data_IF_735857410245
#
_entry.id   IF_735857410245
#
_cell.length_a   1.000
_cell.length_b   1.000
_cell.length_c   1.000
_cell.angle_alpha   90.00
_cell.angle_beta   90.00
_cell.angle_gamma   90.00
#
_symmetry.space_group_name_H-M   'P 1'
#
loop_
_entity.id
_entity.type
_entity.pdbx_description
1 polymer ?
#
# COMPACT_ATOMS: atom_id res chain seq x y z
N UNK A 1 9.95 -29.54 -22.36
CA UNK A 1 8.85 -29.09 -22.27
C UNK A 1 9.48 -27.24 -21.76
N UNK A 2 9.15 -26.67 -22.75
CA UNK A 2 9.24 -25.28 -21.81
C UNK A 2 8.19 -24.61 -21.71
N UNK A 3 7.96 -24.38 -20.21
CA UNK A 3 6.66 -23.47 -19.57
C UNK A 3 7.06 -22.06 -19.02
N UNK A 4 6.46 -20.78 -18.81
CA UNK A 4 6.57 -19.96 -18.05
C UNK A 4 5.84 -19.31 -16.72
N UNK A 5 6.19 -18.90 -15.95
CA UNK A 5 5.13 -18.55 -14.94
C UNK A 5 3.94 -17.73 -15.58
N UNK A 6 2.71 -17.59 -15.40
CA UNK A 6 2.01 -16.65 -15.77
C UNK A 6 1.62 -15.55 -16.19
N UNK A 7 2.48 -14.81 -15.34
CA UNK A 7 3.00 -13.46 -15.08
C UNK A 7 3.53 -12.83 -16.55
N UNK A 8 3.90 -13.62 -17.07
CA UNK A 8 4.75 -13.72 -18.27
C UNK A 8 3.37 -13.85 -19.68
N UNK A 9 3.06 -12.50 -19.70
CA UNK A 9 2.42 -12.92 -20.93
C UNK A 9 2.00 -11.72 -21.66
N UNK A 10 1.28 -11.45 -22.52
CA UNK A 10 1.49 -10.04 -23.83
C UNK A 10 0.78 -9.28 -23.08
N UNK A 11 1.49 -7.98 -23.60
CA UNK A 11 1.26 -6.61 -22.71
C UNK A 11 2.34 -6.58 -21.65
N UNK A 12 2.62 -7.38 -21.05
CA UNK A 12 3.83 -7.05 -19.43
C UNK A 12 4.73 -5.97 -19.70
N UNK A 13 4.65 -5.06 -18.33
CA UNK A 13 6.11 -4.07 -18.17
C UNK A 13 7.01 -5.19 -16.69
N UNK A 14 8.24 -4.81 -17.39
CA UNK A 14 9.32 -5.46 -16.84
C UNK A 14 9.64 -4.01 -15.73
N UNK A 15 10.95 -4.19 -14.84
CA UNK A 15 11.07 -3.09 -14.07
C UNK A 15 11.89 -2.67 -14.89
N UNK A 16 12.41 -1.24 -15.13
CA UNK A 16 13.62 -0.40 -15.78
C UNK A 16 14.60 -0.16 -14.65
N UNK A 17 15.59 -0.54 -14.98
CA UNK A 17 16.62 0.66 -14.28
C UNK A 17 16.94 -0.71 -13.12
N UNK A 18 16.42 -1.98 -13.01
CA UNK A 18 17.25 -2.92 -11.96
C UNK A 18 16.95 -4.04 -12.64
N UNK A 19 18.19 -5.22 -12.72
CA UNK A 19 17.60 -6.46 -12.98
C UNK A 19 16.47 -6.88 -12.57
N UNK A 20 16.19 -7.73 -13.68
CA UNK A 20 14.82 -8.43 -13.81
C UNK A 20 14.63 -10.18 -13.73
N UNK A 21 14.53 -10.68 -13.14
CA UNK A 21 13.84 -11.90 -13.04
C UNK A 21 13.06 -12.92 -14.15
N UNK A 22 13.12 -13.55 -14.75
CA UNK A 22 12.31 -14.58 -15.62
C UNK A 22 12.39 -15.66 -15.26
N UNK A 23 11.19 -16.88 -15.05
CA UNK A 23 10.95 -18.43 -14.23
C UNK A 23 9.94 -19.08 -14.63
N UNK A 24 10.22 -20.20 -14.62
CA UNK A 24 9.35 -21.30 -15.07
C UNK A 24 10.08 -22.29 -14.86
N UNK A 25 9.40 -23.33 -15.91
CA UNK A 25 9.95 -24.84 -16.00
C UNK A 25 10.67 -25.42 -17.15
N UNK A 26 11.59 -25.69 -17.35
CA UNK A 26 12.42 -26.43 -18.56
C UNK A 26 13.01 -27.80 -18.22
N UNK A 27 13.22 -28.50 -19.29
CA UNK A 27 14.01 -30.16 -18.78
C UNK A 27 15.47 -29.22 -19.28
N UNK A 28 15.96 -28.55 -20.05
CA UNK A 28 17.40 -27.94 -20.84
C UNK A 28 17.64 -26.57 -20.57
N UNK A 29 18.80 -25.95 -20.54
CA UNK A 29 19.13 -24.68 -20.42
C UNK A 29 18.07 -23.73 -21.69
N UNK A 30 17.67 -22.67 -21.17
CA UNK A 30 17.10 -21.16 -21.48
C UNK A 30 18.13 -20.25 -21.98
N UNK A 31 17.58 -19.69 -23.29
CA UNK A 31 18.42 -18.61 -24.00
C UNK A 31 17.16 -17.66 -23.92
N UNK A 32 17.24 -16.08 -23.01
CA UNK A 32 16.33 -15.40 -23.24
C UNK A 32 17.10 -13.99 -24.25
N UNK A 33 16.17 -13.52 -24.66
CA UNK A 33 15.81 -12.31 -25.62
C UNK A 33 15.46 -11.38 -25.52
N UNK A 34 15.47 -10.01 -25.43
CA UNK A 34 14.80 -9.27 -25.20
C UNK A 34 15.77 -7.75 -25.78
N UNK A 35 15.00 -7.32 -26.96
CA UNK A 35 16.00 -5.50 -27.22
C UNK A 35 16.92 -6.15 -27.73
N UNK A 36 18.63 -6.03 -27.24
CA UNK A 36 19.75 -6.16 -27.82
C UNK A 36 20.22 -7.47 -26.57
N UNK A 37 19.51 -7.49 -25.12
CA UNK A 37 20.19 -8.28 -24.30
C UNK A 37 19.58 -9.70 -25.22
N UNK A 38 20.59 -10.61 -24.79
CA UNK A 38 20.63 -12.03 -24.83
C UNK A 38 21.26 -12.54 -23.82
N UNK A 39 20.99 -13.80 -23.20
CA UNK A 39 21.52 -13.85 -22.05
C UNK A 39 20.75 -15.74 -21.88
N UNK A 40 21.79 -16.38 -21.06
CA UNK A 40 21.46 -17.79 -21.12
C UNK A 40 21.43 -18.29 -19.80
N UNK A 41 20.66 -19.06 -19.03
CA UNK A 41 20.61 -19.96 -17.82
C UNK A 41 20.28 -21.23 -17.46
N UNK A 42 20.88 -21.86 -16.71
CA UNK A 42 20.63 -23.46 -16.93
C UNK A 42 19.25 -23.77 -16.14
N UNK A 43 18.73 -25.30 -16.21
CA UNK A 43 17.43 -25.59 -15.99
C UNK A 43 17.99 -26.63 -14.69
N UNK A 44 17.95 -26.06 -13.32
CA UNK A 44 18.07 -26.95 -12.15
C UNK A 44 16.66 -27.62 -12.02
N UNK A 45 16.76 -28.97 -11.87
CA UNK A 45 15.54 -29.39 -11.12
C UNK A 45 14.55 -29.33 -11.84
N UNK A 46 14.30 -29.56 -13.25
CA UNK A 46 13.35 -28.88 -14.19
C UNK A 46 12.48 -27.46 -14.15
N UNK A 47 13.37 -26.65 -13.60
CA UNK A 47 13.05 -25.18 -13.39
C UNK A 47 14.06 -24.21 -13.56
N UNK A 48 14.05 -22.94 -13.99
CA UNK A 48 15.18 -22.42 -14.43
C UNK A 48 14.57 -20.94 -13.91
N UNK A 49 15.69 -19.99 -13.33
CA UNK A 49 15.50 -18.23 -13.16
C UNK A 49 16.42 -17.83 -13.88
N UNK A 50 16.20 -16.78 -14.51
CA UNK A 50 16.98 -16.14 -15.55
C UNK A 50 17.10 -14.66 -15.01
N UNK A 51 18.40 -14.04 -14.73
CA UNK A 51 18.43 -12.67 -14.46
C UNK A 51 18.82 -12.08 -15.71
N UNK A 52 18.32 -10.99 -16.06
CA UNK A 52 18.37 -9.98 -17.16
C UNK A 52 18.97 -8.80 -16.63
N UNK A 53 19.62 -7.99 -17.30
CA UNK A 53 20.57 -7.18 -16.67
C UNK A 53 19.28 -5.61 -17.28
N UNK A 54 19.83 -5.03 -16.09
CA UNK A 54 19.10 -3.56 -16.12
C UNK A 54 18.60 -3.11 -17.54
N UNK A 55 17.69 -2.34 -17.56
CA UNK A 55 17.49 -1.79 -19.10
C UNK A 55 16.76 -0.82 -18.86
N UNK A 56 17.07 0.77 -19.41
CA UNK A 56 15.68 1.77 -19.25
C UNK A 56 14.87 1.77 -19.82
N UNK A 57 13.80 2.47 -19.53
CA UNK A 57 12.32 2.75 -20.20
C UNK A 57 12.70 2.60 -21.54
N UNK A 58 11.41 1.96 -22.08
CA UNK A 58 11.27 1.49 -23.93
C UNK A 58 10.06 0.73 -24.04
N UNK A 59 10.10 0.32 -25.82
CA UNK A 59 9.23 -0.41 -25.97
C UNK A 59 8.34 -0.21 -27.26
N UNK A 60 7.88 -0.85 -28.06
CA UNK A 60 7.16 -2.65 -27.39
C UNK A 60 8.64 -3.30 -27.69
N UNK A 61 8.99 -4.09 -27.14
CA UNK A 61 9.57 -5.37 -27.49
C UNK A 61 9.22 -6.97 -27.82
N UNK A 62 10.03 -7.86 -28.43
CA UNK A 62 9.61 -9.23 -28.18
C UNK A 62 10.14 -9.70 -27.13
N UNK A 63 10.17 -10.61 -25.92
CA UNK A 63 10.63 -11.36 -25.18
C UNK A 63 10.63 -12.80 -25.76
N UNK A 64 11.71 -13.24 -26.25
CA UNK A 64 11.79 -14.81 -26.50
C UNK A 64 12.23 -15.45 -25.52
N UNK A 65 12.27 -16.50 -25.16
CA UNK A 65 12.16 -17.88 -24.28
C UNK A 65 12.18 -18.96 -25.09
N UNK A 66 13.63 -19.41 -25.47
CA UNK A 66 14.28 -20.34 -26.22
C UNK A 66 14.81 -21.83 -25.40
N UNK A 67 14.44 -22.62 -25.46
CA UNK A 67 15.52 -24.17 -24.96
C UNK A 67 15.38 -25.02 -26.46
N UNK A 68 16.07 -26.32 -26.28
CA UNK A 68 16.46 -27.06 -27.06
C UNK A 68 15.30 -27.18 -28.33
N UNK A 69 14.34 -27.25 -27.47
CA UNK A 69 13.26 -28.05 -28.37
C UNK A 69 11.59 -27.19 -28.93
N UNK A 70 11.43 -26.37 -27.73
CA UNK A 70 10.60 -24.94 -27.62
C UNK A 70 11.25 -23.36 -27.35
N UNK A 71 10.40 -22.50 -28.41
CA UNK A 71 10.38 -21.43 -28.35
C UNK A 71 9.12 -20.38 -27.99
N UNK A 72 9.23 -19.78 -27.00
CA UNK A 72 8.18 -18.63 -26.79
C UNK A 72 8.25 -17.70 -26.62
N UNK A 73 7.13 -16.29 -27.60
CA UNK A 73 7.49 -15.59 -27.73
C UNK A 73 6.29 -14.29 -26.83
N UNK A 74 6.71 -13.74 -25.81
CA UNK A 74 5.86 -12.88 -25.48
C UNK A 74 5.75 -11.52 -26.27
N UNK A 75 4.97 -10.67 -26.83
CA UNK A 75 4.64 -9.26 -27.49
C UNK A 75 4.13 -8.33 -26.37
N UNK A 76 4.46 -7.29 -27.09
CA UNK A 76 4.32 -5.88 -26.44
C UNK A 76 4.68 -5.51 -25.17
N UNK A 77 5.93 -6.06 -24.89
CA UNK A 77 6.49 -6.09 -23.57
C UNK A 77 7.32 -4.90 -23.23
N UNK A 78 6.51 -3.77 -22.46
CA UNK A 78 7.67 -2.79 -21.99
C UNK A 78 9.03 -2.61 -20.55
N UNK A 79 9.85 -1.49 -20.13
CA UNK A 79 10.36 -1.79 -19.46
C UNK A 79 10.09 -0.39 -18.94
N UNK A 80 9.59 -0.44 -17.34
CA UNK A 80 8.78 0.95 -17.48
C UNK A 80 8.78 0.63 -15.18
N UNK A 81 7.83 1.04 -14.51
CA UNK A 81 7.69 0.84 -13.64
C UNK A 81 6.91 0.04 -13.20
N UNK A 82 7.17 -1.03 -12.32
CA UNK A 82 6.20 -2.25 -11.76
C UNK A 82 6.04 -1.65 -9.74
N UNK A 83 4.69 -1.52 -9.74
CA UNK A 83 4.26 -1.94 -8.46
C UNK A 83 3.53 -2.98 -8.06
N UNK A 84 3.59 -3.32 -6.79
CA UNK A 84 2.97 -4.36 -6.55
C UNK A 84 1.74 -3.45 -5.36
N UNK A 85 0.43 -3.79 -5.82
CA UNK A 85 -0.90 -3.06 -5.00
C UNK A 85 -1.57 -3.71 -4.18
N UNK A 86 -1.50 -4.03 -2.99
CA UNK A 86 -1.97 -5.42 -2.32
C UNK A 86 -2.54 -4.78 -0.86
N UNK A 87 -2.93 -5.57 0.15
CA UNK A 87 -4.20 -5.38 1.68
C UNK A 87 -5.33 -6.13 0.71
N UNK A 88 -6.45 -5.08 0.99
CA UNK A 88 -7.99 -5.90 0.97
C UNK A 88 -8.63 -4.76 -0.03
N UNK A 89 -10.04 -4.70 0.77
CA UNK A 89 -10.99 -4.48 -0.62
C UNK A 89 -11.19 -3.34 -1.58
N UNK A 90 -10.40 -2.16 -0.11
CA UNK A 90 -10.18 -0.45 -0.41
C UNK A 90 -9.12 -0.81 -1.33
N UNK A 91 -8.00 -1.72 -1.51
CA UNK A 91 -7.41 -1.31 -2.40
C UNK A 91 -7.84 -2.52 -3.84
N UNK A 92 -9.02 -3.03 -3.59
CA UNK A 92 -9.26 -3.66 -4.54
C UNK A 92 -10.63 -3.04 -5.36
N UNK A 93 -11.36 -2.26 -4.79
CA UNK A 93 -12.45 -1.27 -5.52
C UNK A 93 -11.80 -1.13 -6.29
N UNK A 94 -13.16 -1.36 -7.63
CA UNK A 94 -13.13 -0.97 -9.16
C UNK A 94 -13.31 0.64 -9.38
N UNK A 95 -12.92 0.67 -10.20
CA UNK A 95 -13.14 2.22 -11.19
C UNK A 95 -14.84 1.97 -11.02
N UNK A 96 -15.29 0.75 -11.47
CA UNK A 96 -16.64 0.85 -11.89
C UNK A 96 -17.71 1.02 -10.41
N UNK A 97 -17.07 1.04 -9.26
CA UNK A 97 -17.92 0.72 -8.17
C UNK A 97 -17.35 2.00 -7.50
N UNK A 98 -16.60 2.63 -7.70
CA UNK A 98 -16.60 3.97 -7.72
C UNK A 98 -17.47 5.36 -8.85
N UNK A 99 -17.90 6.32 -8.09
CA UNK A 99 -18.50 7.10 -9.22
C UNK A 99 -17.43 8.08 -9.85
N UNK A 100 -15.97 7.54 -10.06
CA UNK A 100 -14.95 8.48 -10.31
C UNK A 100 -14.33 8.12 -12.09
N UNK A 101 -13.94 8.75 -12.66
CA UNK A 101 -13.20 8.74 -14.08
C UNK A 101 -11.76 8.68 -14.00
N UNK A 102 -10.84 8.12 -14.52
CA UNK A 102 -9.59 8.11 -14.64
C UNK A 102 -9.08 9.30 -15.87
N UNK A 103 -7.83 10.02 -15.37
CA UNK A 103 -6.99 11.21 -16.21
C UNK A 103 -7.03 10.19 -17.40
N UNK A 104 -6.93 11.06 -18.91
CA UNK A 104 -6.12 10.37 -19.89
C UNK A 104 -4.82 10.23 -19.91
N UNK A 105 -4.42 9.16 -20.22
CA UNK A 105 -2.90 8.99 -20.22
C UNK A 105 -2.65 8.29 -21.60
N UNK A 106 -1.67 9.28 -22.14
CA UNK A 106 -0.63 8.48 -23.62
C UNK A 106 0.15 7.71 -23.31
N UNK A 107 0.55 7.70 -22.34
CA UNK A 107 1.44 6.72 -21.79
C UNK A 107 0.66 5.01 -21.69
N UNK A 108 1.72 4.05 -21.78
CA UNK A 108 1.09 2.33 -21.25
C UNK A 108 1.36 2.22 -19.87
N UNK A 109 -0.21 2.19 -19.30
CA UNK A 109 -0.24 2.34 -17.86
C UNK A 109 -1.11 0.60 -18.00
N UNK A 110 -0.80 -0.31 -17.18
CA UNK A 110 -1.53 -1.62 -17.44
C UNK A 110 -1.82 -2.57 -15.89
N UNK A 111 -2.30 -3.39 -15.67
CA UNK A 111 -2.52 -3.80 -14.43
C UNK A 111 -2.78 -5.44 -14.92
N UNK A 112 -1.96 -6.47 -13.96
CA UNK A 112 -1.86 -7.71 -13.78
C UNK A 112 -2.87 -8.29 -12.50
N UNK A 113 -3.66 -9.08 -12.59
CA UNK A 113 -4.68 -9.35 -11.52
C UNK A 113 -4.41 -10.86 -11.26
N UNK A 114 -3.50 -11.36 -10.88
CA UNK A 114 -3.97 -12.81 -10.51
C UNK A 114 -5.41 -13.46 -10.39
N UNK A 115 -5.50 -14.62 -10.52
CA UNK A 115 -6.84 -15.59 -10.54
C UNK A 115 -7.08 -15.92 -9.27
N UNK A 116 -8.47 -15.30 -8.70
CA UNK A 116 -8.38 -15.46 -7.40
C UNK A 116 -9.13 -16.66 -6.45
N UNK A 117 -9.62 -17.68 -7.93
CA UNK A 117 -10.32 -18.80 -7.20
C UNK A 117 -9.40 -19.92 -7.18
N UNK A 118 -7.95 -19.83 -6.99
CA UNK A 118 -6.57 -20.48 -7.41
C UNK A 118 -6.49 -22.13 -6.59
N UNK A 119 -6.29 -23.40 -7.60
CA UNK A 119 -6.41 -24.09 -7.66
C UNK A 119 -5.18 -23.99 -8.18
N UNK A 120 -3.70 -24.51 -8.03
CA UNK A 120 -2.62 -24.30 -8.61
C UNK A 120 -2.17 -25.09 -10.06
N UNK A 121 -3.07 -25.53 -10.27
CA UNK A 121 -3.07 -26.78 -11.75
C UNK A 121 -3.85 -25.79 -13.03
N UNK A 122 -4.70 -24.94 -12.85
CA UNK A 122 -5.53 -24.04 -14.06
C UNK A 122 -4.95 -22.60 -14.30
N UNK A 123 -4.13 -22.81 -15.87
CA UNK A 123 -3.85 -21.22 -16.00
C UNK A 123 -5.41 -20.82 -17.09
N UNK A 124 -6.28 -20.01 -16.11
CA UNK A 124 -7.17 -19.59 -16.98
C UNK A 124 -6.72 -18.78 -18.76
N UNK A 125 -7.36 -19.70 -19.73
CA UNK A 125 -6.42 -19.04 -21.25
C UNK A 125 -6.70 -17.98 -21.76
N UNK A 126 -7.11 -17.09 -20.60
CA UNK A 126 -7.44 -15.56 -20.85
C UNK A 126 -6.46 -14.40 -20.19
N UNK A 127 -5.83 -14.82 -19.25
CA UNK A 127 -4.79 -14.10 -18.03
C UNK A 127 -3.90 -12.94 -19.24
N UNK A 128 -4.04 -12.02 -19.24
CA UNK A 128 -3.23 -10.50 -19.58
C UNK A 128 -2.74 -9.49 -18.67
N UNK A 129 -2.38 -8.78 -19.33
CA UNK A 129 -1.89 -7.48 -18.79
C UNK A 129 -3.05 -6.60 -19.30
N UNK A 130 -3.91 -5.83 -18.49
CA UNK A 130 -5.26 -5.06 -19.03
C UNK A 130 -4.64 -3.58 -19.41
N UNK A 131 -4.94 -2.98 -19.92
CA UNK A 131 -4.86 -1.50 -20.24
C UNK A 131 -5.62 -0.79 -18.57
N UNK A 132 -5.46 0.52 -18.41
CA UNK A 132 -5.68 1.01 -17.30
C UNK A 132 -6.87 2.19 -17.75
N UNK A 133 -8.11 1.54 -18.47
CA UNK A 133 -8.95 2.31 -18.93
C UNK A 133 -10.23 2.42 -18.39
N UNK A 134 -11.25 3.21 -18.99
CA UNK A 134 -12.40 2.80 -19.21
C UNK A 134 -13.08 2.11 -19.26
N UNK A 135 -12.39 1.02 -20.73
CA UNK A 135 -12.85 0.41 -20.64
C UNK A 135 -13.05 -0.84 -20.20
N UNK A 136 -11.91 -1.21 -19.13
CA UNK A 136 -11.73 -2.52 -18.24
C UNK A 136 -11.39 -1.64 -16.58
N UNK A 137 -12.63 -1.25 -16.68
CA UNK A 137 -13.00 0.27 -15.60
C UNK A 137 -13.55 -1.14 -14.00
N UNK A 138 -14.04 -1.96 -14.50
CA UNK A 138 -14.65 -3.29 -13.44
C UNK A 138 -13.69 -4.32 -12.89
N UNK A 139 -12.20 -4.12 -13.38
CA UNK A 139 -11.19 -5.20 -13.52
C UNK A 139 -10.08 -4.32 -12.80
N UNK A 140 -10.08 -3.40 -12.70
CA UNK A 140 -9.09 -2.55 -12.36
C UNK A 140 -8.93 -1.87 -11.10
N UNK A 141 -8.22 -1.98 -9.90
CA UNK A 141 -8.27 -0.87 -8.47
C UNK A 141 -8.10 0.47 -8.95
N UNK A 142 -8.96 0.60 -8.14
CA UNK A 142 -9.72 2.40 -8.42
C UNK A 142 -8.25 2.85 -8.10
N UNK A 143 -7.33 3.18 -6.85
CA UNK A 143 -6.51 3.51 -6.19
C UNK A 143 -5.23 3.18 -6.56
N UNK A 144 -4.88 2.18 -7.10
CA UNK A 144 -3.98 1.42 -7.69
C UNK A 144 -3.60 2.35 -9.19
N UNK A 145 -4.70 2.17 -10.02
CA UNK A 145 -5.27 2.68 -11.48
C UNK A 145 -4.57 4.85 -11.29
N UNK A 146 -5.19 5.57 -10.38
CA UNK A 146 -4.94 6.89 -9.97
C UNK A 146 -3.61 6.79 -10.14
N UNK A 147 -3.18 6.19 -9.07
CA UNK A 147 -1.64 5.91 -8.56
C UNK A 147 -0.83 5.83 -10.00
N UNK A 148 -1.23 4.70 -10.78
CA UNK A 148 -0.23 4.75 -11.70
C UNK A 148 -0.28 5.18 -13.44
N UNK A 149 -1.55 6.07 -13.31
CA UNK A 149 -1.39 7.64 -14.19
C UNK A 149 -0.74 8.19 -14.18
N UNK A 150 -0.69 8.60 -12.84
CA UNK A 150 0.09 10.07 -12.35
C UNK A 150 1.00 9.86 -12.36
N UNK A 151 2.06 8.77 -12.01
CA UNK A 151 3.21 8.62 -11.95
C UNK A 151 3.65 8.21 -13.24
N UNK A 152 2.72 8.11 -14.22
CA UNK A 152 3.06 7.45 -15.92
C UNK A 152 3.05 8.99 -16.57
N UNK A 153 2.28 9.90 -16.39
CA UNK A 153 2.02 11.29 -16.81
C UNK A 153 3.47 11.93 -16.14
N UNK A 154 3.56 11.22 -14.80
CA UNK A 154 5.03 12.57 -14.10
C UNK A 154 6.35 11.98 -14.50
N UNK A 155 6.55 11.32 -15.02
CA UNK A 155 7.66 10.82 -15.45
C UNK A 155 7.76 10.44 -16.95
N UNK A 156 7.06 10.40 -17.57
CA UNK A 156 6.45 9.97 -18.92
C UNK A 156 7.30 8.56 -19.21
N UNK A 157 6.40 7.26 -18.32
CA UNK A 157 7.01 6.31 -18.80
C UNK A 157 5.72 5.28 -18.29
N UNK A 158 6.00 4.06 -19.02
CA UNK A 158 4.83 2.88 -18.85
C UNK A 158 4.77 2.25 -16.96
N UNK A 159 3.67 2.16 -16.77
CA UNK A 159 3.82 1.78 -15.40
C UNK A 159 2.83 0.39 -15.22
N UNK A 160 3.54 -0.46 -14.73
CA UNK A 160 2.53 -1.90 -14.51
C UNK A 160 1.93 -2.16 -12.78
N UNK A 161 1.49 -2.17 -13.03
CA UNK A 161 0.56 -2.70 -11.04
C UNK A 161 0.22 -4.05 -11.63
N UNK A 162 0.72 -4.59 -10.47
CA UNK A 162 0.55 -6.34 -10.22
C UNK A 162 -0.28 -6.15 -8.96
N UNK A 163 -1.33 -6.82 -9.27
CA UNK A 163 -2.76 -6.00 -8.45
C UNK A 163 -3.39 -7.52 -7.56
N UNK A 164 -2.43 -7.71 -5.93
CA UNK A 164 -2.50 -8.85 -5.21
C UNK A 164 -3.24 -8.58 -4.01
N UNK A 165 -4.81 -8.34 -4.00
CA UNK A 165 -5.26 -8.01 -2.92
C UNK A 165 -6.43 -9.00 -2.70
N UNK A 166 -6.98 -8.84 -1.69
CA UNK A 166 -8.06 -9.61 -1.18
C UNK A 166 -9.30 -8.93 -0.12
N UNK A 167 -10.37 -8.79 -0.77
CA UNK A 167 -11.06 -8.45 0.22
C UNK A 167 -11.25 -9.15 1.64
N UNK A 168 -11.45 -8.05 2.65
CA UNK A 168 -11.68 -9.03 4.06
C UNK A 168 -10.47 -9.54 4.62
N UNK A 169 -8.78 -9.56 3.76
CA UNK A 169 -8.09 -10.08 4.58
C UNK A 169 -7.78 -9.33 5.75
N UNK A 170 -6.74 -10.30 6.74
CA UNK A 170 -6.06 -9.91 7.71
C UNK A 170 -4.72 -9.51 7.66
N UNK A 171 -3.69 -9.21 8.46
CA UNK A 171 -2.54 -8.84 8.18
C UNK A 171 -1.72 -10.02 8.32
N UNK A 172 -1.98 -10.73 9.18
CA UNK A 172 -1.44 -12.53 9.50
C UNK A 172 -1.63 -13.40 8.14
N UNK A 173 -2.66 -13.40 6.94
CA UNK A 173 -2.97 -13.80 6.15
C UNK A 173 -1.81 -13.98 4.81
N UNK A 174 -0.59 -12.76 5.25
CA UNK A 174 -0.10 -12.24 4.58
C UNK A 174 1.59 -12.76 5.05
N UNK A 175 1.82 -12.98 5.85
CA UNK A 175 3.15 -13.40 6.62
C UNK A 175 3.44 -14.32 6.24
N UNK A 176 4.93 -14.81 6.27
CA UNK A 176 5.74 -16.02 6.06
C UNK A 176 4.90 -17.17 7.22
N UNK A 177 4.69 -18.31 6.77
CA UNK A 177 4.71 -19.58 7.69
C UNK A 177 6.14 -19.54 8.60
N UNK A 178 6.66 -19.16 8.43
CA UNK A 178 8.17 -19.37 9.48
C UNK A 178 8.00 -18.29 10.29
N UNK A 179 7.54 -16.80 9.99
CA UNK A 179 7.44 -15.88 10.79
C UNK A 179 6.60 -15.48 11.13
N UNK A 180 5.21 -16.78 11.55
CA UNK A 180 4.33 -16.79 11.97
C UNK A 180 4.36 -18.17 13.46
N UNK A 181 5.74 -17.75 14.08
CA UNK A 181 5.72 -18.80 15.25
C UNK A 181 5.91 -18.15 16.69
N UNK A 182 5.45 -18.60 18.00
CA UNK A 182 5.38 -17.95 19.07
C UNK A 182 4.64 -16.61 19.01
N UNK A 183 4.66 -15.75 20.31
CA UNK A 183 3.72 -14.85 20.81
C UNK A 183 2.95 -13.97 19.66
N UNK A 184 3.44 -14.28 18.38
CA UNK A 184 2.88 -13.50 16.80
C UNK A 184 2.01 -14.20 16.22
N UNK A 185 1.92 -15.55 16.87
CA UNK A 185 0.59 -16.74 15.94
C UNK A 185 -0.70 -15.93 16.55
N UNK A 186 -1.84 -15.69 15.97
CA UNK A 186 -3.08 -15.25 16.41
C UNK A 186 -4.17 -16.38 16.87
N UNK A 187 -3.76 -16.98 18.07
CA UNK A 187 -4.50 -17.89 18.63
C UNK A 187 -6.07 -17.56 18.46
N UNK A 188 -6.79 -18.67 18.41
CA UNK A 188 -8.17 -18.69 18.29
C UNK A 188 -8.82 -17.90 19.31
N UNK A 189 -8.09 -17.95 20.35
CA UNK A 189 -8.42 -17.25 22.18
C UNK A 189 -8.09 -15.68 21.65
N UNK A 190 -6.89 -15.04 20.82
CA UNK A 190 -6.80 -13.90 20.62
C UNK A 190 -7.61 -12.94 19.69
N UNK A 191 -8.05 -14.11 18.47
CA UNK A 191 -9.33 -13.80 17.83
C UNK A 191 -10.41 -13.57 18.23
N UNK A 192 -11.02 -13.93 19.72
CA UNK A 192 -12.28 -13.78 20.56
C UNK A 192 -13.34 -14.77 19.81
N UNK A 193 -13.58 -15.44 18.27
CA UNK A 193 -14.25 -16.01 17.80
C UNK A 193 -14.79 -14.91 16.76
N UNK A 194 -14.34 -14.31 16.37
CA UNK A 194 -14.70 -13.03 15.38
C UNK A 194 -14.77 -13.90 14.03
N UNK A 195 -15.44 -13.22 13.35
CA UNK A 195 -16.55 -13.65 12.33
C UNK A 195 -14.98 -13.88 10.95
N UNK A 196 -14.63 -12.42 10.87
CA UNK A 196 -13.34 -12.32 9.97
C UNK A 196 -12.59 -13.57 10.23
N UNK A 197 -11.77 -13.96 10.82
CA UNK A 197 -10.76 -14.94 11.54
C UNK A 197 -12.10 -16.81 11.24
N UNK A 198 -13.06 -16.73 11.30
CA UNK A 198 -13.49 -17.85 10.97
C UNK A 198 -13.50 -18.11 9.05
N UNK A 199 -13.21 -17.09 8.53
CA UNK A 199 -13.09 -17.35 7.36
C UNK A 199 -11.44 -17.92 6.73
N UNK A 200 -11.29 -18.77 5.58
CA UNK A 200 -10.25 -19.64 5.89
C UNK A 200 -9.35 -19.14 4.53
N UNK A 201 -9.54 -18.04 4.22
CA UNK A 201 -9.12 -16.84 3.67
C UNK A 201 -7.67 -15.80 4.59
N UNK A 202 -8.58 -15.96 5.42
CA UNK A 202 -7.88 -14.93 7.17
C UNK A 202 -6.94 -16.54 7.89
N UNK A 203 -6.56 -17.57 7.47
CA UNK A 203 -5.90 -18.43 7.99
C UNK A 203 -4.45 -17.47 7.93
N UNK A 204 -3.93 -17.63 8.83
CA UNK A 204 -2.01 -17.30 9.09
C UNK A 204 -1.31 -17.80 7.77
N UNK A 205 -0.98 -16.87 6.99
CA UNK A 205 -0.02 -17.28 5.50
C UNK A 205 -0.57 -17.48 4.78
N UNK A 206 -2.15 -17.65 4.38
CA UNK A 206 -3.03 -17.63 3.06
C UNK A 206 -2.60 -17.65 2.36
N UNK A 207 -2.87 -16.02 1.88
CA UNK A 207 -2.62 -15.04 0.62
C UNK A 207 -0.98 -15.59 0.38
N UNK A 208 0.34 -15.43 1.89
CA UNK A 208 1.47 -15.54 1.41
C UNK A 208 1.89 -16.54 0.30
N UNK A 209 1.23 -17.82 1.00
CA UNK A 209 1.36 -19.29 0.26
C UNK A 209 0.76 -18.88 -1.31
N UNK A 210 -0.39 -18.56 -1.40
CA UNK A 210 -1.59 -19.10 -1.83
C UNK A 210 -1.02 -17.85 -3.50
N UNK A 211 -0.85 -16.17 -2.84
CA UNK A 211 -0.73 -15.50 -4.38
C UNK A 211 0.68 -14.43 -4.10
N UNK A 212 1.10 -14.38 -2.93
CA UNK A 212 2.83 -13.44 -2.80
C UNK A 212 3.87 -14.03 -3.56
N UNK A 213 3.76 -15.69 -3.16
CA UNK A 213 4.74 -16.40 -3.48
C UNK A 213 4.73 -16.97 -5.21
N UNK A 214 3.75 -16.61 -5.83
CA UNK A 214 3.41 -16.38 -7.33
C UNK A 214 4.43 -15.23 -7.94
N UNK A 215 3.65 -13.99 -7.69
CA UNK A 215 4.19 -12.79 -8.11
C UNK A 215 5.87 -12.70 -7.82
N UNK A 216 6.12 -13.24 -6.48
CA UNK A 216 7.78 -13.20 -6.70
C UNK A 216 8.33 -14.29 -6.90
N UNK A 217 9.74 -13.65 -7.55
CA UNK A 217 10.27 -12.06 -7.53
C UNK A 217 10.24 -11.30 -8.46
N UNK A 218 8.86 -10.94 -9.23
CA UNK A 218 8.64 -10.35 -10.39
C UNK A 218 9.41 -8.73 -9.37
N UNK A 219 10.57 -8.35 -10.35
CA UNK A 219 11.10 -7.15 -10.22
C UNK A 219 10.19 -5.78 -9.45
N UNK A 220 9.85 -5.63 -8.23
CA UNK A 220 8.87 -4.17 -8.70
C UNK A 220 10.10 -2.86 -8.09
N UNK A 221 9.06 -1.65 -8.14
CA UNK A 221 9.44 -0.01 -7.97
C UNK A 221 9.17 -0.53 -6.09
N UNK A 222 8.02 -0.63 -5.74
CA UNK A 222 7.56 -0.51 -4.13
C UNK A 222 6.55 -1.52 -4.19
N UNK A 223 5.57 -1.23 -2.74
CA UNK A 223 4.50 -2.10 -2.30
C UNK A 223 3.70 -0.44 -1.96
N UNK A 224 2.46 -1.26 -2.60
CA UNK A 224 1.18 0.23 -2.33
C UNK A 224 0.36 -0.91 -1.31
N UNK A 225 -0.03 -0.49 -0.53
CA UNK A 225 -0.82 -1.56 1.19
C UNK A 225 -2.08 -0.67 1.40
N UNK A 226 -3.04 -1.14 1.39
CA UNK A 226 -3.94 -0.41 1.86
C UNK A 226 -5.12 -1.29 2.44
N UNK A 227 -5.00 -1.62 4.00
CA UNK A 227 -5.57 -2.72 4.62
C UNK A 227 -5.50 -2.44 5.98
N UNK A 228 -6.43 -3.28 6.73
CA UNK A 228 -6.24 -2.90 8.07
C UNK A 228 -7.87 -2.87 8.74
N UNK A 229 -9.15 -3.47 7.91
CA UNK A 229 -10.22 -2.97 8.69
C UNK A 229 -10.21 -4.81 9.23
N UNK A 230 -10.24 -5.92 8.90
CA UNK A 230 -10.17 -6.77 9.56
C UNK A 230 -9.38 -7.30 10.70
N UNK A 231 -8.85 -6.38 10.88
CA UNK A 231 -7.64 -6.98 11.97
C UNK A 231 -8.05 -5.71 13.39
N UNK A 232 -9.14 -4.53 12.80
CA UNK A 232 -9.60 -3.70 13.64
C UNK A 232 -10.57 -4.69 14.34
N UNK A 233 -10.16 -5.86 15.66
CA UNK A 233 -10.66 -6.38 16.52
C UNK A 233 -10.43 -6.29 17.97
N UNK A 234 -11.10 -6.51 18.85
CA UNK A 234 -10.84 -6.22 20.04
C UNK A 234 -9.50 -7.55 20.42
N UNK A 235 -8.43 -7.08 21.06
CA UNK A 235 -7.15 -7.53 21.55
C UNK A 235 -6.09 -8.10 20.41
N UNK A 236 -6.99 -7.73 18.92
CA UNK A 236 -5.47 -8.02 17.59
C UNK A 236 -5.15 -6.86 17.30
N UNK A 237 -6.27 -5.58 17.38
CA UNK A 237 -5.64 -4.33 16.75
C UNK A 237 -4.19 -3.68 17.58
N UNK A 238 -4.39 -4.11 18.48
CA UNK A 238 -3.19 -3.51 19.06
C UNK A 238 -1.69 -4.32 19.03
N UNK A 239 -2.15 -5.06 18.27
CA UNK A 239 -0.51 -5.63 17.41
C UNK A 239 -0.48 -6.02 16.05
N UNK A 240 -1.09 -4.87 15.54
CA UNK A 240 -0.79 -4.71 13.82
C UNK A 240 0.12 -4.18 13.29
N UNK A 241 0.64 -2.96 14.15
CA UNK A 241 2.01 -2.13 13.66
C UNK A 241 3.08 -3.35 13.94
N UNK A 242 3.44 -4.40 14.67
CA UNK A 242 4.03 -5.10 15.19
C UNK A 242 4.49 -6.52 13.69
N UNK A 243 2.66 -7.19 13.57
CA UNK A 243 2.62 -8.06 12.54
C UNK A 243 2.93 -7.57 11.21
N UNK A 244 2.60 -6.04 10.72
CA UNK A 244 2.56 -5.84 9.50
C UNK A 244 4.29 -5.03 9.42
N UNK A 245 5.27 -5.10 10.65
CA UNK A 245 6.44 -4.91 10.28
C UNK A 245 7.00 -6.25 10.06
N UNK A 246 6.47 -7.52 10.46
CA UNK A 246 6.81 -9.11 10.20
C UNK A 246 6.70 -9.07 8.94
N UNK A 247 5.47 -8.61 8.52
CA UNK A 247 4.67 -8.89 6.72
C UNK A 247 6.43 -7.87 6.17
N UNK A 248 6.12 -6.99 6.67
CA UNK A 248 7.41 -6.17 5.30
C UNK A 248 8.46 -6.78 5.69
N UNK A 249 9.15 -7.83 6.36
CA UNK A 249 10.38 -8.04 6.57
C UNK A 249 10.10 -9.76 5.39
N UNK A 250 9.43 -10.01 5.29
CA UNK A 250 9.08 -11.43 4.91
C UNK A 250 8.96 -10.86 3.35
N UNK A 251 8.49 -9.94 2.89
CA UNK A 251 8.36 -9.62 1.31
C UNK A 251 9.36 -8.79 0.99
N UNK A 252 10.56 -8.33 1.75
CA UNK A 252 11.95 -7.69 1.44
C UNK A 252 12.74 -9.41 1.01
N UNK A 253 12.35 -10.17 2.16
CA UNK A 253 12.90 -11.55 1.82
C UNK A 253 12.87 -12.03 0.54
N UNK A 254 11.47 -12.23 0.20
CA UNK A 254 10.83 -13.12 -0.83
C UNK A 254 11.91 -12.27 -2.05
N UNK A 255 11.25 -11.08 -1.83
CA UNK A 255 12.25 -9.72 -3.30
C UNK A 255 13.93 -9.83 -3.21
N UNK A 256 13.91 -10.74 -2.29
CA UNK A 256 15.84 -9.94 -1.89
C UNK A 256 16.02 -7.91 -2.65
N UNK A 257 15.39 -7.96 -1.44
CA UNK A 257 15.57 -6.23 -1.55
C UNK A 257 14.91 -5.18 0.19
N UNK A 258 16.28 -5.40 0.94
CA UNK A 258 16.35 -5.04 1.97
C UNK A 258 15.38 -3.70 2.05
N UNK A 259 15.59 -2.67 0.99
CA UNK A 259 15.22 -1.41 0.79
C UNK A 259 14.08 -1.15 0.33
N UNK A 260 12.79 -2.62 -0.33
CA UNK A 260 12.49 -2.66 -0.97
C UNK A 260 11.28 -1.24 -0.24
N UNK A 261 10.50 -0.23 -0.75
CA UNK A 261 9.73 0.85 -0.57
C UNK A 261 7.96 0.24 -0.12
N UNK A 262 7.92 0.38 0.98
CA UNK A 262 6.00 0.33 1.04
C UNK A 262 5.85 2.04 1.77
N UNK A 263 4.44 1.80 0.88
CA UNK A 263 3.14 3.07 1.00
C UNK A 263 2.13 2.59 1.24
N UNK A 264 1.52 3.02 2.61
CA UNK A 264 0.17 2.97 2.94
C UNK A 264 -0.64 3.84 3.15
N UNK A 265 -2.16 3.19 3.13
CA UNK A 265 -3.36 4.10 3.20
C UNK A 265 -3.45 3.85 4.91
N UNK A 266 -3.51 5.28 5.54
CA UNK A 266 -3.96 5.34 6.65
C UNK A 266 -5.85 4.76 6.87
N UNK A 267 -5.82 4.28 7.64
CA UNK A 267 -7.94 3.74 7.20
C UNK A 267 -8.70 5.74 7.94
N UNK A 268 -9.65 5.28 6.80
CA UNK A 268 -10.54 6.66 6.80
C UNK A 268 -11.20 7.11 7.83
N UNK A 269 -12.20 7.30 8.27
CA UNK A 269 -13.16 7.94 9.25
C UNK A 269 -14.61 6.97 8.71
N UNK A 270 -15.31 5.92 10.05
CA UNK A 270 -16.45 5.21 9.64
C UNK A 270 -17.55 4.83 10.85
N UNK A 271 -18.61 4.98 11.06
CA UNK A 271 -19.44 5.16 11.62
C UNK A 271 -18.94 3.96 12.51
N UNK A 272 -19.40 3.89 14.09
CA UNK A 272 -19.33 3.04 15.12
C UNK A 272 -18.13 2.06 14.95
N UNK A 273 -17.17 2.53 14.07
CA UNK A 273 -16.12 1.85 14.05
C UNK A 273 -14.83 1.95 15.26
N UNK A 274 -15.62 1.68 16.16
CA UNK A 274 -14.56 2.06 17.78
C UNK A 274 -13.12 1.33 17.57
N UNK A 275 -12.64 0.54 16.93
CA UNK A 275 -11.47 0.52 16.97
C UNK A 275 -10.41 0.76 15.98
N UNK A 276 -10.89 1.76 15.14
CA UNK A 276 -10.49 2.15 14.33
C UNK A 276 -9.24 3.24 14.58
N UNK A 277 -9.58 4.09 15.27
CA UNK A 277 -8.37 5.02 16.01
C UNK A 277 -7.20 3.82 16.31
N UNK A 278 -7.58 2.90 17.15
CA UNK A 278 -6.37 2.19 17.61
C UNK A 278 -5.55 1.31 16.45
N UNK A 279 -6.18 1.25 15.15
CA UNK A 279 -5.33 0.47 14.23
C UNK A 279 -4.45 1.93 13.43
N UNK A 280 -5.09 3.07 13.13
CA UNK A 280 -4.65 4.21 13.21
C UNK A 280 -3.13 4.34 13.95
N UNK A 281 -3.19 4.68 14.71
CA UNK A 281 -2.63 4.98 15.70
C UNK A 281 -1.49 3.24 15.54
N UNK A 282 -1.48 2.39 15.02
CA UNK A 282 -1.23 1.34 14.73
C UNK A 282 -0.05 1.65 13.07
N UNK A 283 -1.21 1.63 12.34
CA UNK A 283 -0.25 2.31 11.02
C UNK A 283 0.89 3.18 11.18
N UNK A 284 0.67 4.34 11.88
CA UNK A 284 1.19 5.56 12.19
C UNK A 284 2.64 5.06 13.22
N UNK A 285 2.46 4.33 13.96
CA UNK A 285 3.67 3.71 14.57
C UNK A 285 4.69 2.34 13.95
N UNK A 286 3.78 1.66 12.93
CA UNK A 286 4.54 0.71 11.54
C UNK A 286 5.35 1.73 10.84
N UNK A 287 4.37 2.80 10.31
CA UNK A 287 5.59 3.94 10.17
C UNK A 287 6.82 4.47 10.35
N UNK A 288 6.49 5.03 11.51
CA UNK A 288 7.44 5.65 12.48
C UNK A 288 8.68 4.80 12.88
N UNK A 289 8.14 3.80 13.17
CA UNK A 289 9.19 2.49 13.49
C UNK A 289 10.23 1.23 12.25
N UNK A 290 9.19 1.65 11.27
CA UNK A 290 9.26 0.84 10.55
C UNK A 290 10.41 1.23 8.64
N UNK A 291 11.91 0.70 8.89
CA UNK A 291 12.69 1.51 7.53
C UNK A 291 11.90 1.40 6.46
N UNK A 292 12.37 2.69 5.40
CA UNK A 292 11.74 2.77 4.15
C UNK A 292 10.53 2.39 3.69
N UNK A 293 9.17 3.03 4.81
CA UNK A 293 7.39 2.58 4.99
C UNK A 293 7.27 4.55 5.05
N UNK A 294 6.33 4.43 3.89
CA UNK A 294 5.51 5.85 4.01
C UNK A 294 4.09 5.61 4.15
N UNK A 295 3.27 6.39 4.58
CA UNK A 295 1.86 6.51 5.09
C UNK A 295 1.02 7.93 4.93
N UNK A 296 -0.10 7.60 3.90
CA UNK A 296 -0.52 8.62 3.50
C UNK A 296 -1.92 9.17 4.51
N UNK A 297 -2.44 9.87 4.66
CA UNK A 297 -3.93 10.17 5.95
C UNK A 297 -5.12 10.09 4.68
N UNK A 298 -6.60 9.46 5.42
CA UNK A 298 -7.32 9.37 4.68
C UNK A 298 -8.32 9.90 6.07
N UNK A 299 -8.11 10.67 6.97
CA UNK A 299 -9.16 11.11 7.56
C UNK A 299 -10.05 12.18 7.38
N UNK A 300 -9.59 13.05 6.00
CA UNK A 300 -10.60 13.98 5.53
C UNK A 300 -11.41 13.19 4.37
N UNK A 301 -11.41 11.89 3.56
CA UNK A 301 -11.88 11.63 2.74
C UNK A 301 -12.82 10.31 2.74
N UNK A 302 -13.17 9.59 3.86
CA UNK A 302 -13.71 8.77 4.71
C UNK A 302 -15.37 8.78 4.23
N UNK A 303 -16.00 8.18 4.27
CA UNK A 303 -17.66 7.67 4.57
C UNK A 303 -17.91 7.41 5.70
N UNK A 304 -19.04 7.65 6.27
CA UNK A 304 -19.35 7.67 7.72
C UNK A 304 -19.80 6.22 7.89
N UNK A 305 -20.69 5.90 6.79
CA UNK A 305 -21.97 5.05 6.28
C UNK A 305 -21.31 3.75 5.41
N UNK A 306 -20.22 4.05 4.92
CA UNK A 306 -19.71 3.23 3.58
C UNK A 306 -18.25 2.75 4.22
N UNK A 307 -17.70 1.09 4.83
CA UNK A 307 -16.88 0.66 4.64
C UNK A 307 -15.69 0.92 3.13
N UNK A 308 -16.22 1.63 2.20
CA UNK A 308 -15.65 1.57 1.13
C UNK A 308 -15.84 2.98 0.26
N UNK A 309 -15.07 3.98 1.13
CA UNK A 309 -15.19 5.38 0.51
C UNK A 309 -15.10 5.37 -0.86
N UNK A 310 -15.58 6.25 -1.95
CA UNK A 310 -15.68 6.30 -3.45
C UNK A 310 -14.72 7.03 -3.64
N UNK A 311 -14.19 7.83 -3.35
CA UNK A 311 -12.93 9.14 -3.15
C UNK A 311 -11.45 8.02 -3.52
N UNK A 312 -11.17 7.54 -4.57
CA UNK A 312 -10.40 7.01 -4.34
C UNK A 312 -9.34 7.73 -5.28
N UNK A 313 -9.50 8.46 -6.71
CA UNK A 313 -8.56 9.94 -7.19
C UNK A 313 -8.00 9.89 -5.75
N UNK A 314 -8.50 10.63 -4.71
CA UNK A 314 -7.46 11.47 -3.60
C UNK A 314 -6.68 10.46 -2.95
N UNK A 315 -7.09 8.98 -2.88
CA UNK A 315 -6.14 8.23 -2.20
C UNK A 315 -4.88 8.07 -3.08
N UNK A 316 -5.26 7.40 -4.69
CA UNK A 316 -3.85 7.64 -5.27
C UNK A 316 -3.02 8.75 -5.72
N UNK A 317 -3.96 9.85 -6.07
CA UNK A 317 -2.95 10.98 -5.86
C UNK A 317 -2.36 11.12 -4.61
N UNK A 318 -2.37 10.94 -3.71
CA UNK A 318 -1.59 11.03 -2.32
C UNK A 318 -0.66 10.06 -2.44
N UNK A 319 -0.98 8.56 -2.79
CA UNK A 319 0.32 7.67 -2.56
C UNK A 319 1.06 7.77 -4.14
N UNK A 320 0.61 8.46 -5.11
CA UNK A 320 1.43 9.21 -6.11
C UNK A 320 2.29 10.00 -5.32
N UNK A 321 1.83 10.79 -5.13
CA UNK A 321 2.99 12.35 -4.31
C UNK A 321 3.74 11.59 -3.29
N UNK A 322 3.20 10.76 -2.39
CA UNK A 322 4.41 10.03 -1.70
C UNK A 322 5.51 9.27 -2.16
N UNK A 323 5.39 8.47 -3.08
CA UNK A 323 5.94 7.46 -3.91
C UNK A 323 7.27 8.65 -4.97
N UNK A 324 6.79 10.04 -5.53
CA UNK A 324 7.32 11.14 -5.62
C UNK A 324 8.72 11.45 -5.17
N UNK A 325 7.88 11.57 -3.42
CA UNK A 325 8.75 12.02 -2.92
C UNK A 325 10.15 10.91 -2.46
N UNK A 326 9.60 10.21 -2.02
CA UNK A 326 10.24 8.62 -1.13
C UNK A 326 11.01 7.87 -2.13
N UNK A 327 10.67 7.49 -3.57
CA UNK A 327 10.86 6.76 -4.05
C UNK A 327 11.80 7.26 -5.14
N UNK A 328 11.35 8.24 -5.49
CA UNK A 328 12.26 9.33 -6.97
C UNK A 328 12.64 10.45 -6.35
N UNK A 329 12.65 10.85 -5.35
CA UNK A 329 13.46 11.64 -4.84
C UNK A 329 12.94 13.23 -5.36
N UNK A 330 11.91 13.31 -5.49
CA UNK A 330 11.44 14.88 -6.05
C UNK A 330 11.61 15.30 -4.86
N UNK A 331 11.87 17.25 -4.65
CA UNK A 331 12.06 17.88 -3.78
C UNK A 331 10.82 18.51 -3.36
N UNK A 332 9.89 17.63 -3.13
CA UNK A 332 8.53 18.12 -2.91
C UNK A 332 8.21 17.59 -0.99
N UNK A 333 7.24 18.60 -0.41
CA UNK A 333 5.95 18.05 0.10
C UNK A 333 5.40 17.18 0.14
N UNK A 334 5.31 15.80 0.56
CA UNK A 334 4.89 14.59 -0.04
C UNK A 334 4.09 13.78 1.40
N UNK A 335 4.49 14.30 2.85
CA UNK A 335 4.71 13.62 4.16
C UNK A 335 3.32 14.59 4.63
N UNK A 336 2.21 13.33 5.30
CA UNK A 336 1.28 14.34 6.24
C UNK A 336 1.92 14.94 7.22
N UNK A 337 1.43 16.29 7.70
CA UNK A 337 1.92 16.79 8.84
C UNK A 337 1.24 16.26 9.87
N UNK A 338 2.53 16.08 11.16
CA UNK A 338 2.58 15.27 12.30
C UNK A 338 2.84 16.25 13.32
N UNK A 339 1.92 15.98 14.51
CA UNK A 339 2.35 16.60 16.08
C UNK A 339 3.89 15.75 16.25
N UNK A 340 4.83 16.27 16.54
CA UNK A 340 6.02 16.10 17.46
C UNK A 340 6.51 16.17 18.67
N UNK A 341 5.59 17.44 18.95
CA UNK A 341 6.08 18.17 20.00
C UNK A 341 4.45 18.33 21.27
N UNK A 342 4.51 17.75 22.36
CA UNK A 342 3.23 18.65 23.09
C UNK A 342 3.86 19.82 24.72
N UNK A 343 4.29 20.99 24.64
CA UNK A 343 4.52 21.42 25.81
C UNK A 343 3.74 22.03 26.77
N UNK A 344 3.43 21.99 27.85
CA UNK A 344 2.20 22.31 28.84
C UNK A 344 2.77 23.66 29.30
N UNK A 345 2.48 25.19 29.28
CA UNK A 345 2.65 25.83 30.06
C UNK A 345 1.08 27.22 30.69
N UNK A 346 1.18 26.61 31.93
CA UNK A 346 0.06 26.80 32.44
C UNK A 346 -0.55 25.74 32.37
N UNK A 347 -1.94 26.41 31.55
CA UNK A 347 -2.81 25.49 31.25
C UNK A 347 -2.99 25.59 29.58
N UNK A 348 -2.03 26.08 29.25
CA UNK A 348 -2.08 25.94 27.59
C UNK A 348 -1.16 24.69 26.82
N UNK A 349 -1.37 24.14 25.85
CA UNK A 349 -0.18 23.52 25.39
C UNK A 349 0.14 23.72 24.06
N UNK A 350 1.03 23.55 23.58
CA UNK A 350 1.99 24.35 22.41
C UNK A 350 1.99 22.98 21.67
N UNK A 351 1.21 22.84 20.67
CA UNK A 351 1.70 21.79 19.76
C UNK A 351 2.41 21.88 18.39
N UNK A 352 4.22 21.37 18.29
CA UNK A 352 3.96 21.64 16.98
C UNK A 352 4.05 20.35 15.97
N UNK A 353 4.20 20.66 14.61
CA UNK A 353 3.75 19.93 13.66
C UNK A 353 5.09 20.09 12.43
N UNK A 354 5.82 18.63 12.36
CA UNK A 354 6.43 18.70 11.11
C UNK A 354 5.83 18.56 9.92
N UNK A 355 6.11 18.50 8.67
CA UNK A 355 5.65 18.46 7.09
C UNK A 355 4.62 19.27 7.05
N UNK A 356 4.89 20.50 7.38
CA UNK A 356 3.69 21.91 7.17
C UNK A 356 3.91 22.41 5.75
N UNK A 357 5.06 22.38 4.86
CA UNK A 357 5.60 22.81 4.31
C UNK A 357 5.79 24.73 4.86
N UNK A 358 4.80 25.55 4.35
CA UNK A 358 4.97 26.83 4.80
C UNK A 358 4.14 27.25 5.87
N UNK A 359 2.90 26.00 6.07
CA UNK A 359 2.59 26.16 7.50
C UNK A 359 1.30 25.80 7.39
N UNK A 360 0.23 25.87 8.69
CA UNK A 360 -0.69 24.73 8.94
C UNK A 360 -1.52 25.98 8.42
N UNK A 361 -2.88 25.24 8.10
CA UNK A 361 -4.37 25.93 7.90
C UNK A 361 -6.01 25.25 8.16
N UNK A 362 -6.79 25.21 8.58
CA UNK A 362 -7.99 24.50 8.61
C UNK A 362 -8.83 24.85 7.49
N UNK A 363 -9.71 23.97 7.08
CA UNK A 363 -10.64 24.09 6.17
C UNK A 363 -11.90 24.39 6.96
N UNK A 364 -11.71 23.73 7.79
CA UNK A 364 -13.24 23.33 8.76
C UNK A 364 -12.87 23.67 10.16
N UNK A 365 -13.75 23.82 11.40
CA UNK A 365 -13.35 24.31 12.59
C UNK A 365 -12.51 22.68 12.80
N UNK A 366 -12.25 22.64 13.80
CA UNK A 366 -10.98 21.96 14.60
C UNK A 366 -11.39 21.46 15.98
N UNK A 367 -11.43 19.76 15.64
CA UNK A 367 -12.06 19.65 16.78
C UNK A 367 -10.78 18.64 17.77
N UNK A 368 -9.91 19.62 18.56
CA UNK A 368 -9.22 19.47 19.51
C UNK A 368 -9.61 18.81 20.99
N UNK A 369 -9.46 17.77 21.60
CA UNK A 369 -9.96 17.63 22.69
C UNK A 369 -8.69 17.37 23.74
N UNK A 370 -8.56 17.78 25.24
CA UNK A 370 -7.72 17.77 26.05
C UNK A 370 -8.42 16.65 27.33
N UNK A 371 -8.07 16.07 27.79
CA UNK A 371 -7.89 14.96 29.30
C UNK A 371 -7.43 15.67 30.31
N UNK A 372 -8.26 15.82 30.93
CA UNK A 372 -7.94 16.08 32.68
C UNK A 372 -7.95 15.18 33.08
N UNK A 373 -6.79 15.60 34.38
CA UNK A 373 -6.76 14.30 35.36
C UNK A 373 -7.17 13.43 36.09
N UNK A 374 -8.15 13.47 35.69
CA UNK A 374 -9.55 12.76 36.71
C UNK A 374 -10.05 11.69 35.27
N UNK A 375 -9.43 11.69 33.74
CA UNK A 375 -9.94 11.45 32.94
C UNK A 375 -10.85 11.62 31.74
N UNK A 376 -11.22 12.87 32.34
CA UNK A 376 -12.56 13.41 31.75
C UNK A 376 -11.97 14.35 30.89
N UNK A 377 -13.17 14.42 29.09
CA UNK A 377 -12.64 14.95 27.71
C UNK A 377 -13.24 16.11 27.85
N UNK A 378 -12.46 17.17 27.37
CA UNK A 378 -12.62 18.15 27.56
C UNK A 378 -13.14 18.99 25.42
N UNK A 379 -13.53 20.16 24.95
CA UNK A 379 -13.42 20.57 24.36
C UNK A 379 -12.51 21.68 24.28
N UNK A 380 -11.57 22.22 23.42
CA UNK A 380 -10.36 22.86 23.91
C UNK A 380 -10.38 24.10 22.11
N UNK A 381 -10.59 25.31 23.32
CA UNK A 381 -10.05 26.19 21.87
C UNK A 381 -8.98 26.30 21.44
N UNK A 382 -8.59 26.67 20.09
CA UNK A 382 -6.90 26.77 19.34
C UNK A 382 -6.87 27.82 18.72
N UNK A 383 -5.85 28.16 18.35
CA UNK A 383 -5.21 29.07 17.90
C UNK A 383 -3.81 28.66 16.96
N UNK A 384 -4.18 28.48 15.74
CA UNK A 384 -3.44 27.97 14.22
C UNK A 384 -2.09 29.24 14.21
N UNK A 385 -0.25 28.95 14.21
CA UNK A 385 0.28 30.03 14.03
C UNK A 385 1.53 29.38 13.12
N UNK A 386 1.64 29.37 12.20
CA UNK A 386 3.05 28.64 11.17
C UNK A 386 2.81 27.35 11.57
N UNK A 387 3.79 26.36 12.26
CA UNK A 387 3.74 24.92 12.12
C UNK A 387 3.07 24.50 13.55
N UNK A 388 2.80 25.49 14.53
CA UNK A 388 2.22 25.29 15.72
C UNK A 388 0.43 25.47 16.04
N UNK A 389 0.08 24.54 16.66
CA UNK A 389 -1.31 24.91 17.35
C UNK A 389 -1.24 25.12 18.91
N UNK A 390 -1.85 26.26 19.57
CA UNK A 390 -2.38 26.54 20.68
C UNK A 390 -3.15 25.77 21.08
N UNK A 391 -3.84 24.87 21.67
CA UNK A 391 -4.37 24.18 22.91
C UNK A 391 -4.74 24.67 24.10
N UNK A 392 -6.58 25.05 24.16
CA UNK A 392 -6.48 25.70 25.66
C UNK A 392 -8.02 24.90 26.01
N UNK A 393 -7.80 24.83 27.33
CA UNK A 393 -9.13 24.86 28.19
C UNK A 393 -9.98 25.31 29.34
N UNK A 394 -10.26 26.42 29.34
CA UNK A 394 -10.26 27.28 31.03
C UNK A 394 -10.58 26.35 31.94
N UNK A 395 -9.82 26.30 33.04
CA UNK A 395 -9.12 25.60 34.14
C UNK A 395 -8.92 24.29 34.42
N UNK A 396 -8.41 23.72 32.81
CA UNK A 396 -8.00 22.29 32.27
C UNK A 396 -6.50 22.38 32.91
N UNK A 397 -5.75 21.70 33.53
CA UNK A 397 -4.70 21.14 33.27
C UNK A 397 -4.72 19.91 32.76
N UNK A 398 -4.36 19.90 31.20
CA UNK A 398 -4.28 18.80 30.76
C UNK A 398 -3.39 17.88 30.97
N UNK A 399 -3.73 16.50 30.78
CA UNK A 399 -2.69 14.80 31.10
C UNK A 399 -2.30 14.48 29.55
N UNK A 400 -3.16 14.84 28.15
CA UNK A 400 -2.97 14.56 27.09
C UNK A 400 -3.52 15.45 26.52
N UNK A 401 -3.61 15.57 25.18
CA UNK A 401 -4.27 16.18 23.50
C UNK A 401 -4.40 15.21 22.68
N UNK A 402 -6.16 15.26 22.44
CA UNK A 402 -6.52 14.23 21.09
C UNK A 402 -6.98 15.18 19.80
N UNK A 403 -6.87 15.00 18.78
CA UNK A 403 -6.85 15.84 17.53
C UNK A 403 -7.26 14.67 16.49
N UNK A 404 -8.54 14.61 15.52
CA UNK A 404 -9.42 13.78 14.92
C UNK A 404 -9.22 12.31 15.10
N UNK A 405 -9.21 11.90 16.46
CA UNK A 405 -8.76 10.83 17.26
C UNK A 405 -10.05 9.70 17.03
N UNK A 406 -11.18 10.28 17.00
CA UNK A 406 -12.43 9.14 17.25
C UNK A 406 -12.61 8.59 16.24
N UNK A 407 -13.28 7.71 15.60
CA UNK A 407 -13.93 7.05 14.53
C UNK A 407 -15.20 8.23 13.49
N UNK A 408 -15.38 8.92 13.84
CA UNK A 408 -16.28 10.14 13.19
C UNK A 408 -16.21 11.32 12.97
N UNK A 409 -14.87 11.86 13.73
CA UNK A 409 -14.14 13.09 13.46
C UNK A 409 -13.17 13.10 12.01
N UNK A 410 -13.82 13.76 11.56
CA UNK A 410 -13.17 13.99 10.09
C UNK A 410 -11.98 15.16 10.88
N UNK A 411 -11.01 15.05 9.40
CA UNK A 411 -9.60 15.40 9.65
C UNK A 411 -9.80 16.92 8.88
N UNK A 412 -9.64 18.08 9.47
CA UNK A 412 -9.57 19.64 8.65
C UNK A 412 -8.39 20.01 9.17
N UNK A 413 -7.48 19.98 10.01
CA UNK A 413 -6.08 20.34 9.46
C UNK A 413 -4.78 20.25 8.59
N UNK A 414 -4.24 20.98 7.78
CA UNK A 414 -3.44 20.45 6.65
C UNK A 414 -2.18 21.18 6.22
N UNK A 415 -1.21 21.04 6.05
CA UNK A 415 -0.11 21.22 6.09
C UNK A 415 -0.51 22.78 4.45
N UNK A 416 0.33 23.53 4.28
CA UNK A 416 0.06 24.40 3.21
C UNK A 416 -0.13 24.00 1.38
N UNK A 417 0.25 22.69 1.31
CA UNK A 417 0.49 21.54 0.28
C UNK A 417 -1.12 21.31 0.45
N UNK A 418 -1.89 21.13 1.16
CA UNK A 418 -3.00 20.65 0.80
C UNK A 418 -3.35 19.18 1.39
N UNK A 419 -2.06 18.36 2.83
CA UNK A 419 -2.31 17.32 3.10
C UNK A 419 -2.71 17.31 4.20
N UNK A 420 -3.59 16.51 4.64
CA UNK A 420 -4.28 16.34 5.84
C UNK A 420 -3.30 15.46 7.12
N UNK A 421 -3.47 16.29 8.36
CA UNK A 421 -2.51 16.06 9.60
C UNK A 421 -3.13 14.43 10.26
N UNK A 422 -1.84 13.78 10.09
CA UNK A 422 -2.13 12.58 11.07
C UNK A 422 -2.85 12.64 12.20
N UNK A 423 -3.73 11.69 12.33
CA UNK A 423 -4.81 12.01 13.83
C UNK A 423 -3.58 11.76 15.12
N UNK A 424 -3.80 11.82 15.78
CA UNK A 424 -2.94 11.34 16.82
C UNK A 424 -3.55 11.93 18.38
N UNK A 425 -3.10 11.27 19.35
CA UNK A 425 -3.13 11.43 20.81
C UNK A 425 -2.22 11.05 21.55
N UNK A 426 -1.61 12.44 22.07
CA UNK A 426 -0.20 12.50 22.98
C UNK A 426 -0.63 13.07 24.21
N UNK A 427 0.14 12.37 25.02
CA UNK A 427 0.39 12.31 26.25
C UNK A 427 1.37 13.75 26.69
N UNK A 428 1.36 14.34 27.90
CA UNK A 428 1.82 15.90 28.14
C UNK A 428 2.87 15.36 29.72
#
# INVERSE_FOLDING_TARGET
MLKLNYLFCDGMILQRDREVAIWGESDSSVKITIDDICVKGEAINGTFSVKIPQHICGGPYVLKIENETDCISINDVYYGDVYLASGQSNMYLSIADTNQKLDECENIVRIFTPDREWEYDRRPADMRWADICMENKESISAAASHFAVDISKTYNVPVGILNCNQGASCVCSWVAPESIEGEYAFTDEAKGGDWAYSLVFNQNSYHYNLWLKIIAPYTIRGVLWYQGESDAVKNVCDNYSRIFLTMVQDFRKLWDDPDLPFITVQLPVLADAIYWPVIRDQQTKAMLEGHNIGMITTGDCGELQDIHPKDKITVGKRLALYARGMIYGDDITHKPPMCVIAELEGDTVTLKFDNVADGLYEREPLCFKVTAQDGTQHDAEYEISGDTVRVHADGIIPTEVSFGYKWDEFVHLYSSVGLPAVPFKITI
#
